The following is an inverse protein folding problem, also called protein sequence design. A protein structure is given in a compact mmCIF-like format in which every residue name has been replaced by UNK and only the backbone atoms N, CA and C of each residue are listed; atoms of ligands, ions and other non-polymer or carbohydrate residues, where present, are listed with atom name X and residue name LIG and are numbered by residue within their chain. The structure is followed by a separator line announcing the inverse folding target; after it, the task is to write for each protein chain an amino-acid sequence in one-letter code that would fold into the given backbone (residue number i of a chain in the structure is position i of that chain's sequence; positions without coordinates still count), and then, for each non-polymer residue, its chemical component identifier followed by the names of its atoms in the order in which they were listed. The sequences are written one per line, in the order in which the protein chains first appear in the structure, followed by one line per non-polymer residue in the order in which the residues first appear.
data_IF_989263795101
#
_entry.id   IF_989263795101
#
_cell.length_a   1.000
_cell.length_b   1.000
_cell.length_c   1.000
_cell.angle_alpha   90.00
_cell.angle_beta   90.00
_cell.angle_gamma   90.00
#
_symmetry.space_group_name_H-M   'P 1'
#
loop_
_entity.id
_entity.type
_entity.pdbx_description
1 polymer ?
#
# COMPACT_ATOMS: atom_id res chain seq x y z
N UNK A 1 -15.67 -11.38 -18.97
CA UNK A 1 -15.54 -12.16 -17.49
C UNK A 1 -13.99 -12.27 -17.28
N UNK A 2 -12.95 -12.38 -18.11
CA UNK A 2 -11.71 -12.22 -17.72
C UNK A 2 -10.63 -12.10 -17.10
N UNK A 3 -10.78 -10.98 -16.38
CA UNK A 3 -10.51 -10.19 -15.80
C UNK A 3 -10.86 -10.50 -13.90
N UNK A 4 -12.23 -10.87 -14.15
CA UNK A 4 -12.25 -11.62 -12.51
C UNK A 4 -11.47 -13.01 -12.06
N UNK A 5 -11.60 -14.04 -13.51
CA UNK A 5 -10.79 -14.87 -13.39
C UNK A 5 -9.13 -15.10 -12.86
N UNK A 6 -8.78 -14.05 -14.02
CA UNK A 6 -7.22 -13.25 -13.90
C UNK A 6 -6.61 -13.08 -12.39
N UNK A 7 -7.96 -12.12 -11.34
CA UNK A 7 -7.74 -11.81 -10.26
C UNK A 7 -7.73 -12.91 -9.08
N UNK A 8 -8.86 -13.75 -9.63
CA UNK A 8 -8.69 -14.78 -8.08
C UNK A 8 -6.88 -16.02 -8.64
N UNK A 9 -7.14 -16.02 -9.83
CA UNK A 9 -5.75 -16.99 -9.90
C UNK A 9 -4.30 -16.41 -9.16
N UNK A 10 -4.36 -14.53 -9.10
CA UNK A 10 -3.26 -13.85 -9.01
C UNK A 10 -3.37 -13.94 -7.41
N UNK A 11 -4.16 -13.58 -6.40
CA UNK A 11 -4.97 -13.55 -5.81
C UNK A 11 -4.83 -15.09 -4.86
N UNK A 12 -4.38 -16.22 -4.89
CA UNK A 12 -4.12 -17.31 -4.98
C UNK A 12 -2.69 -17.47 -4.76
N UNK A 13 -2.03 -16.81 -5.55
CA UNK A 13 -0.37 -16.82 -5.71
C UNK A 13 0.45 -16.26 -3.98
N UNK A 14 -0.77 -15.54 -3.47
CA UNK A 14 -0.05 -14.48 -2.53
C UNK A 14 -0.26 -15.39 -1.40
N UNK A 15 1.40 -16.05 -0.87
CA UNK A 15 1.60 -16.46 0.05
C UNK A 15 2.23 -15.96 1.55
N UNK A 16 2.01 -14.60 1.10
CA UNK A 16 2.28 -13.42 2.22
C UNK A 16 1.05 -13.15 3.04
N UNK A 17 1.06 -13.19 4.60
CA UNK A 17 -0.21 -12.45 5.32
C UNK A 17 -0.64 -11.30 4.81
N UNK A 18 0.17 -10.73 3.74
CA UNK A 18 -0.33 -8.28 4.34
C UNK A 18 -0.90 -9.04 2.43
N UNK A 19 -1.23 -7.96 1.92
CA UNK A 19 -1.52 -7.62 0.59
C UNK A 19 -0.67 -7.29 0.01
N UNK A 20 -0.55 -7.33 -1.51
CA UNK A 20 0.99 -7.00 -2.17
C UNK A 20 1.26 -5.36 -1.95
N UNK A 21 -0.04 -4.31 -1.42
CA UNK A 21 0.02 -3.04 -1.59
C UNK A 21 0.75 -2.60 -0.23
N UNK A 22 0.57 -3.40 0.83
CA UNK A 22 1.32 -3.45 2.27
C UNK A 22 2.54 -4.24 2.08
N UNK A 23 2.85 -4.89 1.36
CA UNK A 23 4.32 -5.72 0.96
C UNK A 23 5.00 -4.84 0.26
N UNK A 24 4.47 -3.85 -0.96
CA UNK A 24 5.41 -2.69 -1.67
C UNK A 24 6.04 -1.85 -0.83
N UNK A 25 5.17 -1.34 0.11
CA UNK A 25 5.31 -0.08 1.23
C UNK A 25 6.54 -0.67 2.02
N UNK A 26 6.00 -1.68 2.98
CA UNK A 26 7.11 -2.47 3.86
C UNK A 26 8.97 -2.87 2.83
N UNK A 27 8.73 -3.02 2.00
CA UNK A 27 10.02 -3.06 0.45
C UNK A 27 10.50 -2.24 0.67
N UNK A 28 9.95 -0.94 -0.37
CA UNK A 28 10.06 0.04 -0.67
C UNK A 28 10.77 0.97 0.83
N UNK A 29 10.25 0.94 2.02
CA UNK A 29 10.83 1.60 3.49
C UNK A 29 11.87 0.82 3.48
N UNK A 30 12.11 -0.81 3.43
CA UNK A 30 13.22 -1.38 3.76
C UNK A 30 14.36 -1.05 3.19
N UNK A 31 14.18 -0.73 1.90
CA UNK A 31 15.11 -0.49 0.63
C UNK A 31 15.46 1.10 0.54
N UNK A 32 14.77 1.88 1.73
CA UNK A 32 15.24 2.89 1.98
C UNK A 32 16.00 2.88 3.13
N UNK A 33 16.29 2.08 3.97
CA UNK A 33 17.18 1.70 5.66
C UNK A 33 16.63 2.11 6.47
N UNK A 34 15.35 2.51 6.58
CA UNK A 34 14.57 2.57 7.88
C UNK A 34 14.49 1.51 8.51
N UNK A 35 14.42 1.25 9.64
CA UNK A 35 14.81 0.08 10.75
C UNK A 35 13.49 0.57 11.44
N UNK A 36 12.46 -0.51 10.48
CA UNK A 36 11.19 -0.47 10.78
C UNK A 36 10.93 -1.75 11.41
N UNK A 37 9.70 -2.18 12.48
CA UNK A 37 9.55 -3.15 12.93
C UNK A 37 7.84 -2.96 12.78
N UNK A 38 7.01 -4.24 12.79
CA UNK A 38 5.88 -4.37 12.75
C UNK A 38 5.54 -4.91 14.34
N UNK A 39 4.78 -3.80 14.16
CA UNK A 39 3.89 -4.43 15.65
C UNK A 39 2.97 -4.99 15.65
N UNK A 40 2.30 -5.69 16.39
CA UNK A 40 0.86 -6.33 16.22
C UNK A 40 0.19 -5.66 17.36
N UNK A 41 -1.08 -4.27 17.33
CA UNK A 41 -0.96 -3.65 18.64
C UNK A 41 -2.56 -4.65 19.58
N UNK A 42 -3.36 -4.83 18.38
CA UNK A 42 -4.30 -5.57 18.95
C UNK A 42 -4.89 -6.82 17.37
N UNK A 43 -5.48 -7.68 17.99
CA UNK A 43 -5.62 -8.96 16.32
C UNK A 43 -6.42 -7.99 15.30
N UNK A 44 -6.93 -6.49 15.78
CA UNK A 44 -7.56 -5.77 14.15
C UNK A 44 -6.58 -4.91 14.02
N UNK A 45 -5.09 -4.25 14.75
CA UNK A 45 -4.27 -3.31 14.07
C UNK A 45 -3.15 -3.90 14.31
N UNK A 46 -2.33 -3.29 12.92
CA UNK A 46 -0.88 -3.26 13.05
C UNK A 46 -0.13 -1.92 12.86
N UNK A 47 0.70 -1.60 13.58
CA UNK A 47 1.68 -0.25 13.66
C UNK A 47 3.19 -0.68 13.36
N UNK A 48 3.27 0.06 11.95
CA UNK A 48 5.11 0.92 11.51
C UNK A 48 5.74 1.29 12.16
N UNK A 49 6.33 0.89 13.21
CA UNK A 49 7.01 0.88 14.40
C UNK A 49 8.71 1.86 13.29
N UNK A 50 8.89 3.48 12.76
CA UNK A 50 10.48 3.55 12.60
C UNK A 50 11.04 3.61 14.32
N UNK A 51 12.51 2.69 14.22
CA UNK A 51 13.36 2.48 15.17
C UNK A 51 14.26 3.78 14.88
N UNK A 52 14.27 4.80 15.18
CA UNK A 52 15.68 5.64 15.18
C UNK A 52 16.90 5.46 16.34
N UNK A 53 17.73 4.62 16.43
CA UNK A 53 18.86 4.84 17.27
C UNK A 53 17.72 3.92 18.68
N UNK A 54 17.59 4.52 19.90
CA UNK A 54 16.83 4.00 20.99
C UNK A 54 15.53 4.70 20.93
N UNK A 55 15.08 5.39 19.90
CA UNK A 55 13.40 5.86 19.62
C UNK A 55 12.55 5.30 19.01
N UNK A 56 11.22 4.74 19.49
CA UNK A 56 10.77 4.57 18.36
C UNK A 56 9.49 5.30 18.04
N UNK A 57 9.21 5.38 17.25
CA UNK A 57 8.13 6.27 16.20
C UNK A 57 6.90 5.76 15.60
N UNK A 58 5.81 5.58 16.08
CA UNK A 58 4.87 4.63 15.26
C UNK A 58 4.55 6.22 13.94
N UNK A 59 4.87 5.12 12.53
CA UNK A 59 4.74 6.23 11.24
C UNK A 59 3.60 5.94 10.64
N UNK A 60 3.07 4.63 11.27
CA UNK A 60 1.66 4.67 10.25
C UNK A 60 1.20 3.51 11.54
N UNK A 61 -0.41 3.46 11.29
CA UNK A 61 -1.09 2.86 11.92
C UNK A 61 -2.07 2.02 10.48
N UNK A 62 -2.56 0.84 10.34
CA UNK A 62 -3.06 0.14 9.56
C UNK A 62 -4.36 -0.53 10.22
N UNK A 63 -5.58 -0.65 9.76
CA UNK A 63 -6.20 -1.16 10.20
C UNK A 63 -6.36 -3.11 9.50
N UNK A 64 -6.07 -4.06 10.62
CA UNK A 64 -5.82 -5.08 9.90
C UNK A 64 -6.73 -5.68 9.08
N UNK A 65 -8.29 -5.50 9.27
CA UNK A 65 -9.56 -6.08 8.55
C UNK A 65 -9.21 -5.68 7.04
N UNK A 66 -8.17 -4.37 6.80
CA UNK A 66 -8.57 -3.61 5.27
C UNK A 66 -7.21 -4.75 4.55
N UNK A 67 -6.41 -5.61 5.05
CA UNK A 67 -5.03 -4.98 4.46
C UNK A 67 -4.37 -6.93 4.80
N UNK A 68 -5.63 -7.84 5.87
CA UNK A 68 -5.44 -8.90 5.88
C UNK A 68 -5.53 -9.68 4.58
N UNK A 69 -4.58 -10.54 4.02
CA UNK A 69 -4.87 -11.34 2.68
C UNK A 69 -6.26 -12.04 2.76
N UNK A 70 -6.76 -12.70 3.83
CA UNK A 70 -7.79 -13.31 3.49
C UNK A 70 -9.30 -12.27 3.95
N UNK A 71 -9.37 -11.29 4.06
CA UNK A 71 -10.55 -11.00 4.03
C UNK A 71 -10.63 -9.97 2.97
N UNK A 72 -9.31 -10.00 2.21
CA UNK A 72 -9.13 -9.31 1.07
C UNK A 72 -9.55 -10.42 0.41
N UNK A 73 -9.31 -11.28 0.29
CA UNK A 73 -9.47 -12.73 -0.57
C UNK A 73 -11.22 -12.84 -0.64
N UNK A 74 -11.62 -12.47 0.63
CA UNK A 74 -13.03 -12.98 0.95
C UNK A 74 -13.57 -11.97 -0.08
N UNK A 75 -13.43 -10.76 -0.26
CA UNK A 75 -14.13 -9.34 -0.72
C UNK A 75 -13.97 -9.80 -2.52
N UNK A 76 -13.38 -10.88 -2.69
CA UNK A 76 -12.72 -10.37 -4.13
C UNK A 76 -13.76 -11.69 -4.75
N UNK A 77 -13.25 -13.12 -3.96
CA UNK A 77 -14.23 -14.23 -3.86
C UNK A 77 -15.33 -13.74 -4.12
N UNK A 78 -16.27 -13.00 -3.21
CA UNK A 78 -17.95 -12.61 -3.68
C UNK A 78 -17.59 -11.88 -4.89
N UNK A 79 -18.99 -12.34 -5.30
CA UNK A 79 -19.08 -12.42 -7.14
C UNK A 79 -19.38 -10.67 -6.87
N UNK A 80 -18.72 -10.03 -7.75
CA UNK A 80 -18.98 -8.45 -7.74
C UNK A 80 -20.11 -8.69 -8.47
N UNK A 81 -21.35 -8.29 -7.80
CA UNK A 81 -22.31 -8.31 -8.18
C UNK A 81 -22.74 -6.88 -9.34
N UNK A 82 -22.99 -7.27 -10.96
CA UNK A 82 -22.72 -5.96 -11.59
C UNK A 82 -23.59 -4.71 -11.29
N UNK A 83 -23.13 -3.42 -11.05
CA UNK A 83 -24.21 -2.64 -10.32
C UNK A 83 -25.20 -2.34 -11.32
N UNK A 84 -26.50 -2.92 -10.69
CA UNK A 84 -27.31 -3.17 -11.48
C UNK A 84 -27.95 -1.69 -12.08
N UNK A 85 -27.62 -1.77 -13.39
CA UNK A 85 -28.01 -0.60 -14.65
C UNK A 85 -29.18 0.13 -14.19
N UNK A 86 -30.22 -0.53 -13.21
CA UNK A 86 -31.33 -0.10 -13.10
C UNK A 86 -30.74 1.80 -12.57
N UNK A 87 -30.17 2.19 -12.19
CA UNK A 87 -30.31 3.76 -11.64
C UNK A 87 -28.90 4.35 -12.26
N UNK A 88 -28.75 4.02 -13.49
CA UNK A 88 -27.90 4.65 -14.52
C UNK A 88 -29.23 5.78 -14.82
N UNK A 89 -28.96 7.18 -14.85
CA UNK A 89 -29.96 7.86 -15.18
C UNK A 89 -29.99 8.17 -16.63
N UNK A 90 -30.40 8.29 -17.54
CA UNK A 90 -29.93 8.33 -18.96
C UNK A 90 -29.12 9.31 -19.39
N UNK A 91 -28.60 8.40 -20.33
CA UNK A 91 -27.15 9.63 -20.86
C UNK A 91 -27.92 10.75 -21.13
N UNK A 92 -27.54 11.94 -20.79
CA UNK A 92 -27.82 13.03 -20.85
C UNK A 92 -27.66 13.13 -22.52
N UNK A 93 -28.99 13.77 -23.12
CA UNK A 93 -29.18 14.15 -24.55
C UNK A 93 -27.89 14.86 -25.12
N UNK A 94 -27.19 15.00 -25.90
CA UNK A 94 -26.43 15.79 -26.55
C UNK A 94 -26.72 16.98 -26.75
N UNK A 95 -27.36 17.89 -25.87
CA UNK A 95 -27.39 19.49 -25.53
C UNK A 95 -26.43 20.15 -25.39
N UNK A 96 -26.07 21.15 -25.58
CA UNK A 96 -24.95 22.00 -25.63
C UNK A 96 -24.16 22.38 -24.31
N UNK A 97 -24.10 21.53 -23.37
CA UNK A 97 -23.77 21.51 -22.31
C UNK A 97 -21.93 21.16 -22.29
N UNK A 98 -21.70 22.62 -22.93
CA UNK A 98 -20.31 22.68 -22.54
C UNK A 98 -19.25 23.02 -21.54
N UNK A 99 -19.32 21.76 -20.95
CA UNK A 99 -18.00 21.20 -19.78
C UNK A 99 -16.99 22.45 -19.67
N UNK A 100 -17.05 23.12 -19.34
CA UNK A 100 -15.30 23.77 -19.16
C UNK A 100 -15.09 23.73 -18.25
N UNK A 101 -13.58 22.43 -18.75
CA UNK A 101 -12.54 22.45 -17.89
C UNK A 101 -12.32 23.49 -16.53
N UNK A 102 -12.23 23.01 -15.35
CA UNK A 102 -12.09 24.12 -13.94
C UNK A 102 -10.64 24.72 -14.78
N UNK A 103 -10.78 26.33 -14.52
CA UNK A 103 -10.11 26.99 -14.51
C UNK A 103 -8.73 26.71 -13.75
N UNK A 104 -7.75 25.83 -13.60
CA UNK A 104 -7.23 25.68 -12.80
C UNK A 104 -5.73 26.71 -13.15
N UNK A 105 -5.73 27.78 -12.37
CA UNK A 105 -4.86 28.53 -12.60
C UNK A 105 -3.57 28.07 -12.26
N UNK A 106 -2.55 27.93 -13.16
CA UNK A 106 -1.52 27.75 -12.33
C UNK A 106 -0.14 28.19 -11.82
N UNK A 107 -0.13 28.06 -10.77
CA UNK A 107 0.80 29.58 -9.78
C UNK A 107 1.74 29.69 -10.31
N UNK A 108 1.75 31.02 -10.79
CA UNK A 108 3.40 31.07 -11.85
C UNK A 108 4.45 31.39 -11.22
N UNK A 109 5.01 30.06 -10.76
CA UNK A 109 6.11 29.76 -9.66
C UNK A 109 6.80 28.57 -9.70
N UNK A 110 8.22 28.70 -10.90
CA UNK A 110 9.06 27.92 -11.18
C UNK A 110 9.22 26.88 -9.85
N UNK A 111 8.57 25.57 -10.14
CA UNK A 111 8.77 24.67 -8.66
C UNK A 111 10.33 24.67 -8.42
N UNK A 112 11.16 25.57 -7.41
CA UNK A 112 12.06 25.03 -6.88
C UNK A 112 13.22 24.12 -6.69
N UNK A 113 13.20 22.99 -7.30
CA UNK A 113 13.87 21.48 -7.57
C UNK A 113 14.84 22.32 -6.10
N UNK A 114 14.24 21.92 -4.96
CA UNK A 114 15.24 21.38 -3.69
C UNK A 114 15.58 19.82 -3.40
N UNK A 115 16.83 19.70 -4.32
CA UNK A 115 17.99 18.66 -4.52
C UNK A 115 17.72 18.03 -3.10
N UNK A 116 16.76 17.05 -2.58
CA UNK A 116 17.23 16.60 -1.27
C UNK A 116 18.28 15.59 -1.93
N UNK A 117 19.21 15.95 -1.44
CA UNK A 117 20.90 15.18 -1.14
C UNK A 117 20.58 13.53 -0.17
N UNK A 118 20.09 12.82 -1.05
CA UNK A 118 19.53 11.33 -0.32
C UNK A 118 21.14 11.07 -0.38
N UNK A 119 21.86 11.18 0.79
CA UNK A 119 22.98 10.27 0.74
C UNK A 119 22.92 8.79 1.38
N UNK A 120 22.86 7.20 0.97
CA UNK A 120 23.18 6.43 0.78
C UNK A 120 24.05 5.89 0.80
N UNK A 121 23.94 5.82 2.57
CA UNK A 121 24.84 4.81 3.26
C UNK A 121 25.13 3.55 3.08
N UNK A 122 25.54 2.87 2.41
CA UNK A 122 25.85 1.63 2.44
C UNK A 122 26.38 0.40 3.33
N UNK A 123 25.46 0.01 4.57
CA UNK A 123 25.95 -0.48 5.42
C UNK A 123 25.51 -2.24 4.95
N UNK A 124 26.45 -2.89 4.86
CA UNK A 124 26.30 -4.61 4.93
C UNK A 124 25.95 -4.67 6.42
N UNK A 125 24.64 -5.59 5.84
CA UNK A 125 24.01 -6.69 7.62
C UNK A 125 25.16 -7.72 7.02
N UNK A 126 25.99 -7.62 8.58
CA UNK A 126 26.94 -8.95 8.91
C UNK A 126 25.81 -9.70 9.78
N UNK A 127 25.11 -11.18 8.98
CA UNK A 127 24.38 -11.88 9.77
C UNK A 127 24.97 -12.90 10.60
N UNK A 128 25.28 -12.16 12.29
CA UNK A 128 25.80 -13.01 13.12
C UNK A 128 24.77 -14.13 13.54
N UNK A 129 25.37 -15.53 12.65
CA UNK A 129 25.03 -16.75 12.47
C UNK A 129 25.47 -17.56 13.62
N UNK A 130 24.65 -16.73 14.65
CA UNK A 130 25.52 -17.27 16.11
C UNK A 130 25.11 -18.82 16.61
N UNK A 131 26.14 -19.34 16.65
CA UNK A 131 26.76 -20.88 16.19
C UNK A 131 25.90 -21.62 18.18
N UNK A 132 24.78 -22.32 17.22
CA UNK A 132 24.54 -23.06 18.58
C UNK A 132 25.42 -23.98 19.07
N UNK A 133 26.48 -23.73 20.14
CA UNK A 133 27.37 -24.94 20.18
C UNK A 133 26.54 -24.97 22.17
N UNK A 134 26.58 -26.57 21.81
CA UNK A 134 26.02 -27.57 22.90
C UNK A 134 24.85 -27.16 24.15
N UNK A 135 24.14 -27.75 23.84
CA UNK A 135 24.14 -29.07 25.20
C UNK A 135 23.44 -30.43 24.24
#
# INVERSE_FOLDING_TARGET
MEMAAKRKIDTALWDTPYCPKVQKIIERNLQERRSLAIHHSDRIKFEVIEIIGNNKEVVSQYDLAFYNTEVYKATYETNIQPISTFDMPDPPQPSDVLIKSPIIKRLSGRLRKRRSRVCVYLFKVQTNRSQQKNL
#
